data_IF_054094030718
#
_entry.id   IF_054094030718
#
_cell.length_a   1.000
_cell.length_b   1.000
_cell.length_c   1.000
_cell.angle_alpha   90.00
_cell.angle_beta   90.00
_cell.angle_gamma   90.00
#
_symmetry.space_group_name_H-M   'P 1'
#
loop_
_entity.id
_entity.type
_entity.pdbx_description
1 polymer ?
#
# COMPACT_ATOMS: atom_id res chain seq x y z
N UNK A 1 35.02 35.92 22.42
CA UNK A 1 35.72 36.25 21.84
C UNK A 1 35.77 36.22 20.20
N UNK A 2 36.00 38.01 19.28
CA UNK A 2 36.25 37.81 18.12
C UNK A 2 37.67 37.66 17.25
N UNK A 3 36.88 36.92 16.45
CA UNK A 3 37.91 36.01 15.20
C UNK A 3 37.45 37.03 14.12
N UNK A 4 38.53 37.60 13.51
CA UNK A 4 38.44 38.83 12.36
C UNK A 4 38.27 38.27 11.22
N UNK A 5 38.17 39.48 10.37
CA UNK A 5 38.54 39.56 8.73
C UNK A 5 39.90 39.08 8.01
N UNK A 6 40.01 38.56 6.89
CA UNK A 6 41.15 38.91 6.62
C UNK A 6 39.92 38.64 4.71
N UNK A 7 39.96 39.51 4.18
CA UNK A 7 39.98 40.11 2.52
C UNK A 7 41.16 39.37 2.21
N UNK A 8 41.10 38.43 0.59
CA UNK A 8 40.96 39.27 -0.57
C UNK A 8 40.73 38.03 -1.37
N UNK A 9 39.66 38.29 -2.25
CA UNK A 9 39.86 37.39 -4.00
C UNK A 9 40.60 35.93 -4.10
N UNK A 10 39.33 35.22 -4.13
CA UNK A 10 38.93 34.12 -5.55
C UNK A 10 37.89 34.03 -5.96
N UNK A 11 37.32 34.56 -6.82
CA UNK A 11 36.18 34.20 -8.03
C UNK A 11 34.82 34.24 -6.99
N UNK A 12 34.19 34.73 -7.95
CA UNK A 12 32.48 34.70 -7.71
C UNK A 12 31.98 33.43 -8.26
N UNK A 13 32.14 32.13 -7.99
CA UNK A 13 31.51 31.13 -7.74
C UNK A 13 29.84 30.88 -7.31
N UNK A 14 29.30 31.56 -7.86
CA UNK A 14 27.71 30.92 -7.58
C UNK A 14 27.82 29.86 -7.56
N UNK A 15 27.86 29.21 -5.98
CA UNK A 15 28.27 28.06 -5.71
C UNK A 15 26.18 28.12 -5.27
N UNK A 16 25.44 28.18 -6.55
CA UNK A 16 24.13 27.35 -6.11
C UNK A 16 24.66 26.62 -4.81
N UNK A 17 23.91 26.74 -3.63
CA UNK A 17 23.67 25.85 -3.02
C UNK A 17 21.88 25.90 -3.56
N UNK A 18 22.27 24.71 -4.03
CA UNK A 18 21.40 24.44 -4.79
C UNK A 18 20.09 24.16 -2.89
N UNK A 19 19.39 25.08 -3.42
CA UNK A 19 18.03 24.53 -1.90
C UNK A 19 17.46 23.09 -2.55
N UNK A 20 18.36 21.93 -1.67
CA UNK A 20 17.59 20.62 -1.56
C UNK A 20 16.32 21.33 -0.90
N UNK A 21 15.30 21.67 -1.99
CA UNK A 21 13.77 21.84 -1.83
C UNK A 21 13.29 20.52 -0.62
N UNK A 22 13.76 20.47 0.79
CA UNK A 22 13.62 19.24 1.56
C UNK A 22 12.45 19.95 1.81
N UNK A 23 11.50 19.10 1.12
CA UNK A 23 9.93 19.32 1.31
C UNK A 23 9.75 18.44 2.74
N UNK A 24 9.97 19.22 3.99
CA UNK A 24 9.43 18.81 5.09
C UNK A 24 7.89 17.80 4.67
N UNK A 25 8.23 16.63 5.03
CA UNK A 25 7.24 15.23 5.23
C UNK A 25 6.14 15.91 5.90
N UNK A 26 4.86 15.66 5.73
CA UNK A 26 3.52 16.14 6.18
C UNK A 26 3.92 14.94 7.55
N UNK A 27 3.43 15.80 8.72
CA UNK A 27 3.48 15.19 10.20
C UNK A 27 2.15 13.84 10.12
N UNK A 28 3.03 12.31 10.28
CA UNK A 28 2.72 11.05 10.16
C UNK A 28 3.23 10.73 8.87
N UNK A 29 4.22 11.16 7.66
CA UNK A 29 4.58 10.76 6.80
C UNK A 29 5.72 9.55 6.87
N UNK A 30 5.90 8.40 5.95
CA UNK A 30 7.12 7.96 6.34
C UNK A 30 8.23 9.07 5.40
N UNK A 31 9.54 9.20 5.87
CA UNK A 31 10.52 9.47 4.64
C UNK A 31 11.83 8.52 4.15
N UNK A 32 11.60 8.57 3.27
CA UNK A 32 12.52 7.08 2.28
C UNK A 32 14.03 8.13 2.23
N UNK A 33 14.57 6.61 2.32
CA UNK A 33 16.15 7.41 2.02
C UNK A 33 16.57 7.99 0.80
N UNK A 34 16.09 8.15 -0.14
CA UNK A 34 16.07 9.62 -0.94
C UNK A 34 15.40 10.80 -0.88
N UNK A 35 14.75 11.10 0.49
CA UNK A 35 14.09 12.18 1.05
C UNK A 35 12.93 12.34 0.54
N UNK A 36 12.25 11.40 -0.44
CA UNK A 36 10.39 11.56 -0.68
C UNK A 36 9.91 10.94 0.41
N UNK A 37 8.53 11.76 0.52
CA UNK A 37 7.62 11.77 1.52
C UNK A 37 6.39 10.52 1.23
N UNK A 38 6.46 9.53 1.73
CA UNK A 38 4.82 8.63 1.68
C UNK A 38 4.79 8.30 2.92
N UNK A 39 3.08 8.17 2.12
CA UNK A 39 1.73 8.24 3.25
C UNK A 39 2.27 6.82 4.31
N UNK A 40 2.18 7.03 5.50
CA UNK A 40 2.41 5.55 5.92
C UNK A 40 1.64 4.53 5.93
N UNK A 41 0.50 4.74 5.10
CA UNK A 41 -0.87 3.86 4.68
C UNK A 41 -0.21 3.19 2.97
N UNK A 42 0.63 3.60 3.03
CA UNK A 42 1.29 2.57 1.47
C UNK A 42 3.01 2.29 2.03
N UNK A 43 3.31 2.34 2.94
CA UNK A 43 4.14 1.85 3.89
C UNK A 43 3.89 0.21 3.95
N UNK A 44 5.01 -0.60 3.46
CA UNK A 44 4.87 -1.94 3.80
C UNK A 44 3.39 -2.47 3.22
N UNK A 45 3.13 -1.86 1.79
CA UNK A 45 2.25 -2.18 0.83
C UNK A 45 2.55 -3.35 -0.29
N UNK A 46 3.87 -3.55 -0.61
CA UNK A 46 4.13 -4.48 -1.41
C UNK A 46 4.35 -3.17 -2.72
N UNK A 47 4.56 -2.17 -2.92
CA UNK A 47 4.72 -1.16 -3.98
C UNK A 47 5.36 -0.27 -3.58
N UNK A 48 7.03 -0.32 -4.27
CA UNK A 48 8.04 0.43 -3.90
C UNK A 48 7.42 2.15 -4.34
N UNK A 49 6.66 3.20 -3.80
CA UNK A 49 6.71 4.18 -3.85
C UNK A 49 8.01 5.54 -3.65
N UNK A 50 9.52 4.58 -2.92
CA UNK A 50 9.98 5.30 -2.44
C UNK A 50 11.19 5.51 -3.91
N UNK A 51 10.84 4.18 -4.79
CA UNK A 51 12.07 3.89 -5.67
C UNK A 51 13.14 3.55 -5.64
N UNK A 52 13.58 3.52 -4.24
CA UNK A 52 14.72 2.75 -3.97
C UNK A 52 14.06 1.55 -2.97
N UNK A 53 13.11 1.29 -2.80
CA UNK A 53 12.61 -0.15 -1.64
C UNK A 53 12.48 0.30 -0.28
N UNK A 54 12.61 1.54 0.44
CA UNK A 54 13.56 1.98 1.61
C UNK A 54 11.88 1.77 2.42
N UNK A 55 10.36 2.48 1.72
CA UNK A 55 9.06 2.03 2.32
C UNK A 55 8.78 0.25 2.53
N UNK A 56 9.59 -0.44 1.77
CA UNK A 56 9.07 -1.58 1.94
C UNK A 56 10.49 -2.60 2.91
N UNK A 57 11.17 -2.33 2.94
CA UNK A 57 12.57 -2.66 3.65
C UNK A 57 12.27 -3.48 5.19
N UNK A 58 11.37 -2.92 6.24
CA UNK A 58 11.37 -3.11 7.59
C UNK A 58 9.81 -2.83 7.63
N UNK A 59 9.35 -4.64 7.57
CA UNK A 59 7.95 -4.42 7.69
C UNK A 59 7.81 -5.25 8.57
N UNK A 60 8.49 -5.70 9.38
CA UNK A 60 8.50 -6.37 10.60
C UNK A 60 6.94 -6.11 11.58
N UNK A 61 6.69 -5.66 11.57
CA UNK A 61 5.33 -4.78 12.43
C UNK A 61 3.60 -4.66 11.90
N UNK A 62 4.26 -5.39 10.56
CA UNK A 62 3.06 -5.59 9.47
C UNK A 62 2.43 -6.61 9.13
N UNK A 63 1.41 -7.38 9.52
CA UNK A 63 0.89 -8.19 9.01
C UNK A 63 0.13 -7.82 7.81
N UNK A 64 0.76 -8.53 6.80
CA UNK A 64 1.07 -8.06 5.36
C UNK A 64 -0.10 -9.51 4.53
N UNK A 65 -0.62 -8.87 3.64
CA UNK A 65 -1.47 -10.29 2.49
C UNK A 65 -1.58 -9.84 0.91
N UNK A 66 -1.06 -9.60 0.23
CA UNK A 66 -1.11 -9.41 -1.50
C UNK A 66 -1.50 -10.95 -2.06
N UNK A 67 -2.11 -11.90 -1.78
CA UNK A 67 -3.16 -12.83 -2.49
C UNK A 67 -2.19 -14.07 -3.13
N UNK A 68 -0.72 -13.52 -3.72
CA UNK A 68 -0.04 -14.36 -4.42
C UNK A 68 0.00 -15.43 -4.23
N UNK A 69 0.01 -16.14 -3.14
CA UNK A 69 0.13 -17.63 -2.72
C UNK A 69 -0.70 -18.65 -2.29
N UNK A 70 -1.61 -17.44 -1.13
CA UNK A 70 -2.69 -18.10 -0.73
C UNK A 70 -3.31 -17.07 0.29
N UNK A 71 -4.28 -17.52 1.27
CA UNK A 71 -5.14 -16.27 1.87
C UNK A 71 -4.17 -15.64 3.26
N UNK A 72 -2.83 -15.71 3.20
CA UNK A 72 -2.07 -15.45 4.30
C UNK A 72 -2.64 -16.10 5.71
N UNK A 73 -3.32 -15.57 6.58
CA UNK A 73 -4.07 -15.68 7.91
C UNK A 73 -4.75 -15.86 7.86
N UNK A 74 -5.94 -15.24 6.89
CA UNK A 74 -6.84 -15.08 6.50
C UNK A 74 -7.75 -16.32 6.48
N UNK A 75 -9.22 -16.89 6.64
CA UNK A 75 -9.92 -17.90 6.25
C UNK A 75 -11.36 -17.59 5.67
N UNK A 76 -12.07 -18.16 4.77
CA UNK A 76 -12.86 -18.06 4.32
C UNK A 76 -14.13 -18.25 5.40
N UNK A 77 -15.42 -17.46 5.75
CA UNK A 77 -16.14 -17.65 6.47
C UNK A 77 -17.38 -18.19 5.51
N UNK A 78 -17.84 -19.80 5.44
CA UNK A 78 -19.37 -19.76 5.87
C UNK A 78 -19.23 -20.79 4.35
N UNK A 79 -20.38 -21.71 4.31
CA UNK A 79 -20.81 -22.94 3.68
C UNK A 79 -21.59 -22.14 2.29
N UNK A 80 -21.44 -20.74 2.18
CA UNK A 80 -22.11 -19.92 0.57
C UNK A 80 -21.27 -20.84 -0.68
N UNK A 81 -22.20 -20.49 -1.35
CA UNK A 81 -22.22 -21.02 -2.74
C UNK A 81 -21.44 -19.91 -3.69
N UNK A 82 -20.64 -18.91 -3.01
CA UNK A 82 -20.09 -17.72 -3.24
C UNK A 82 -18.54 -17.92 -2.72
N UNK A 83 -17.75 -18.97 -3.36
CA UNK A 83 -16.05 -19.09 -2.18
C UNK A 83 -15.20 -17.33 -2.89
N UNK A 84 -14.43 -16.83 -1.66
CA UNK A 84 -13.69 -16.20 -2.13
C UNK A 84 -12.53 -17.28 -2.66
N UNK A 85 -12.22 -17.94 -3.89
CA UNK A 85 -10.68 -18.39 -4.52
C UNK A 85 -9.86 -17.26 -4.59
N UNK A 86 -9.16 -17.77 -4.50
CA UNK A 86 -7.11 -17.11 -4.90
C UNK A 86 -8.08 -16.91 -6.62
N UNK A 87 -7.51 -16.29 -7.18
CA UNK A 87 -8.00 -16.12 -8.53
C UNK A 87 -7.17 -16.62 -9.54
N UNK A 88 -7.15 -17.59 -9.31
CA UNK A 88 -6.59 -19.18 -10.38
C UNK A 88 -6.95 -19.44 -11.88
N UNK A 89 -8.39 -18.67 -11.76
CA UNK A 89 -9.57 -18.32 -12.78
C UNK A 89 -9.73 -17.38 -13.28
N UNK A 90 -8.81 -16.84 -14.36
CA UNK A 90 -9.21 -15.55 -15.01
C UNK A 90 -10.55 -15.40 -15.50
N UNK A 91 -11.48 -14.23 -14.59
CA UNK A 91 -12.99 -14.56 -14.71
C UNK A 91 -12.83 -13.82 -16.07
N UNK A 92 -14.05 -13.69 -16.76
CA UNK A 92 -14.05 -13.18 -17.98
C UNK A 92 -15.06 -11.79 -17.64
N UNK A 93 -13.95 -10.90 -17.05
CA UNK A 93 -14.10 -9.49 -17.43
C UNK A 93 -15.54 -9.10 -16.74
N UNK A 94 -15.75 -8.40 -15.80
CA UNK A 94 -14.71 -7.10 -15.83
C UNK A 94 -13.97 -6.39 -14.16
N UNK A 95 -12.87 -7.26 -14.27
CA UNK A 95 -12.43 -6.97 -12.99
C UNK A 95 -10.93 -5.61 -13.57
N UNK A 96 -10.18 -5.65 -12.70
CA UNK A 96 -8.83 -4.66 -12.95
C UNK A 96 -7.87 -5.50 -13.65
N UNK A 97 -7.43 -5.50 -14.56
CA UNK A 97 -6.48 -6.25 -15.33
C UNK A 97 -4.74 -6.18 -14.82
N UNK A 98 -5.04 -5.73 -13.60
CA UNK A 98 -3.46 -5.82 -12.79
C UNK A 98 -4.01 -5.61 -11.37
N UNK A 99 -3.36 -5.96 -10.15
CA UNK A 99 -3.73 -6.07 -8.77
C UNK A 99 -3.50 -4.49 -8.23
N UNK A 100 -2.83 -4.79 -7.46
CA UNK A 100 -2.65 -3.31 -6.45
C UNK A 100 -1.59 -2.67 -7.05
N UNK A 101 -0.22 -4.11 -6.91
CA UNK A 101 1.13 -3.71 -7.10
C UNK A 101 1.89 -3.36 -8.48
N UNK A 102 0.82 -3.52 -9.73
CA UNK A 102 0.72 -3.03 -10.89
C UNK A 102 1.27 -4.19 -11.36
N UNK A 103 0.91 -5.46 -11.15
CA UNK A 103 1.14 -7.10 -11.56
C UNK A 103 -0.19 -7.19 -12.62
N UNK A 104 0.33 -7.78 -13.45
CA UNK A 104 -0.79 -7.92 -14.45
C UNK A 104 -0.76 -9.47 -14.26
N UNK A 105 -0.26 -10.43 -13.80
CA UNK A 105 -0.41 -11.46 -13.26
C UNK A 105 -0.42 -12.04 -11.93
N UNK A 106 -0.63 -10.79 -11.35
CA UNK A 106 -0.56 -10.73 -9.82
C UNK A 106 -2.50 -11.25 -9.44
N UNK A 107 -2.24 -11.20 -8.38
CA UNK A 107 -3.54 -12.22 -7.68
C UNK A 107 -4.31 -11.02 -6.71
N UNK A 108 -5.65 -11.58 -6.72
CA UNK A 108 -6.98 -10.34 -5.60
C UNK A 108 -7.92 -11.21 -5.31
N UNK A 109 -8.77 -11.06 -4.91
CA UNK A 109 -9.84 -11.61 -4.10
C UNK A 109 -10.87 -10.86 -5.00
N UNK A 110 -12.23 -11.77 -5.92
CA UNK A 110 -13.18 -11.42 -6.89
C UNK A 110 -14.04 -12.05 -6.24
N UNK A 111 -15.87 -11.02 -5.91
CA UNK A 111 -16.50 -11.24 -5.62
C UNK A 111 -17.41 -11.45 -6.85
N UNK A 112 -18.20 -12.85 -7.33
CA UNK A 112 -18.48 -13.19 -8.11
C UNK A 112 -20.17 -13.56 -7.70
N UNK A 113 -21.21 -12.70 -8.42
CA UNK A 113 -22.40 -12.95 -8.12
C UNK A 113 -23.08 -13.75 -9.13
N UNK A 114 -23.38 -14.69 -8.58
CA UNK A 114 -23.84 -15.79 -9.77
C UNK A 114 -25.15 -15.54 -9.17
N UNK A 115 -26.15 -15.73 -10.68
CA UNK A 115 -27.56 -15.75 -10.12
C UNK A 115 -28.43 -14.47 -9.78
N UNK A 116 -28.09 -13.58 -9.82
CA UNK A 116 -28.37 -11.87 -9.12
C UNK A 116 -28.85 -12.46 -7.92
N UNK A 117 -28.70 -13.16 -6.88
CA UNK A 117 -28.98 -13.43 -5.60
C UNK A 117 -27.92 -12.79 -4.33
N UNK A 118 -28.55 -11.94 -3.23
CA UNK A 118 -27.41 -11.31 -2.63
C UNK A 118 -26.67 -12.75 -2.06
N UNK A 119 -25.40 -12.75 -2.37
CA UNK A 119 -24.69 -13.46 -1.99
C UNK A 119 -24.05 -13.03 -0.57
N UNK A 120 -23.80 -13.11 0.75
CA UNK A 120 -22.89 -12.76 1.50
C UNK A 120 -21.14 -13.94 1.16
N UNK A 121 -20.44 -13.19 1.48
CA UNK A 121 -18.83 -14.00 1.59
C UNK A 121 -18.02 -13.01 3.16
N UNK A 122 -17.48 -13.78 3.71
CA UNK A 122 -16.65 -13.21 4.67
C UNK A 122 -15.77 -13.70 4.69
N UNK A 123 -14.53 -12.96 4.74
CA UNK A 123 -13.07 -13.35 5.15
C UNK A 123 -12.72 -12.82 6.66
N UNK A 124 -12.28 -13.71 7.39
CA UNK A 124 -11.91 -13.37 8.64
C UNK A 124 -10.74 -13.27 8.72
N UNK A 125 -9.69 -12.55 9.19
CA UNK A 125 -8.43 -12.50 9.52
C UNK A 125 -8.18 -12.93 10.97
N UNK A 126 -6.93 -13.08 11.90
CA UNK A 126 -6.54 -13.17 12.49
C UNK A 126 -6.93 -11.86 13.76
N UNK A 127 -6.93 -12.18 15.25
CA UNK A 127 -7.77 -11.63 16.47
C UNK A 127 -6.54 -10.12 16.21
N UNK A 128 -6.98 -8.66 16.21
CA UNK A 128 -6.03 -7.59 16.62
C UNK A 128 -6.39 -7.23 17.48
N UNK A 129 -5.28 -7.28 18.50
CA UNK A 129 -5.69 -6.55 19.94
C UNK A 129 -5.66 -5.10 19.81
N UNK A 130 -6.74 -4.31 20.26
CA UNK A 130 -7.11 -2.85 20.25
C UNK A 130 -5.57 -1.99 20.59
N UNK A 131 -4.75 -1.32 19.77
CA UNK A 131 -4.06 -0.24 20.66
C UNK A 131 -4.58 1.33 19.90
N UNK A 132 -3.65 2.33 20.08
CA UNK A 132 -3.92 3.74 19.82
C UNK A 132 -3.65 3.64 18.25
N UNK A 133 -3.18 3.05 17.71
CA UNK A 133 -1.88 3.22 16.49
C UNK A 133 -2.14 2.43 15.65
N UNK A 134 -3.52 1.25 16.17
CA UNK A 134 -3.43 0.15 15.06
C UNK A 134 -4.37 0.83 13.63
N UNK A 135 -3.74 0.01 12.29
CA UNK A 135 -4.73 0.56 10.96
C UNK A 135 -4.46 -0.34 10.43
N UNK A 136 -5.93 -0.89 9.52
CA UNK A 136 -6.19 -2.15 9.04
C UNK A 136 -6.04 -0.56 7.64
N UNK A 137 -5.03 -1.44 6.29
CA UNK A 137 -5.06 -0.72 4.71
C UNK A 137 -5.74 -1.67 4.36
N UNK A 138 -6.45 -1.64 3.25
CA UNK A 138 -6.82 -2.52 2.13
C UNK A 138 -7.08 -1.82 0.28
N UNK A 139 -6.97 -2.15 -0.20
CA UNK A 139 -7.13 -2.04 -1.81
C UNK A 139 -8.27 -2.42 -2.58
N UNK A 140 -9.46 -1.71 -2.64
CA UNK A 140 -10.92 -2.49 -3.68
C UNK A 140 -10.87 -2.03 -4.61
N UNK A 141 -11.29 -2.65 -5.41
CA UNK A 141 -12.17 -2.04 -6.81
C UNK A 141 -13.54 -2.66 -6.93
N UNK A 142 -14.23 -1.79 -7.28
CA UNK A 142 -15.96 -2.08 -7.04
C UNK A 142 -16.28 -1.80 -8.86
N UNK A 143 -16.25 -2.81 -9.78
CA UNK A 143 -16.60 -3.07 -11.02
C UNK A 143 -18.37 -3.29 -10.88
N UNK A 144 -19.04 -2.75 -11.82
CA UNK A 144 -20.24 -3.33 -12.01
C UNK A 144 -21.32 -2.50 -11.37
N UNK A 145 -22.75 -3.18 -11.72
CA UNK A 145 -23.51 -2.27 -10.65
C UNK A 145 -23.97 -2.57 -9.25
N UNK A 146 -23.69 -2.06 -8.21
CA UNK A 146 -23.57 -1.99 -7.30
C UNK A 146 -23.23 -3.51 -6.19
N UNK A 147 -22.31 -3.28 -5.45
CA UNK A 147 -22.29 -4.14 -4.41
C UNK A 147 -21.86 -3.15 -3.08
N UNK A 148 -22.55 -3.34 -1.84
CA UNK A 148 -22.07 -3.02 -0.83
C UNK A 148 -20.99 -3.82 0.12
N UNK A 149 -20.11 -3.37 0.59
CA UNK A 149 -19.10 -3.86 1.20
C UNK A 149 -18.96 -2.99 2.87
N UNK A 150 -19.13 -3.83 3.88
CA UNK A 150 -19.16 -3.38 4.99
C UNK A 150 -17.84 -4.14 5.95
N UNK A 151 -17.16 -3.23 6.76
CA UNK A 151 -15.98 -2.99 7.13
C UNK A 151 -16.54 -3.61 8.67
#
# INVERSE_FOLDING_TARGET
MTCGFQSLWALCFLVSVGARNCTCCRSGDFQCQGGLCVLTDNVCDFTDQCGDGSDERDCSGFERCDFEQDLCNMSQCGDSPTTLGPELWVSPTPGPTQDHTGNRTGHYLSLSVQNERRSLAALRSTVFLPTESCRMTFYHHLGGSVGLYRS
#
